data_IF_442462874875
#
_entry.id   IF_442462874875
#
_cell.length_a   1.000
_cell.length_b   1.000
_cell.length_c   1.000
_cell.angle_alpha   90.00
_cell.angle_beta   90.00
_cell.angle_gamma   90.00
#
_symmetry.space_group_name_H-M   'P 1'
#
loop_
_entity.id
_entity.type
_entity.pdbx_description
1 polymer ?
#
# COMPACT_ATOMS: atom_id res chain seq x y z
N UNK A 1 5.21 -21.36 -1.79
CA UNK A 1 5.87 -19.62 -1.99
C UNK A 1 6.93 -19.66 -0.64
N UNK A 2 8.36 -18.95 -1.74
CA UNK A 2 9.16 -18.76 -0.59
C UNK A 2 8.85 -17.88 0.06
N UNK A 3 9.16 -17.35 1.11
CA UNK A 3 8.96 -15.70 2.23
C UNK A 3 10.08 -15.45 1.70
N UNK A 4 9.56 -14.10 1.47
CA UNK A 4 10.29 -13.01 0.99
C UNK A 4 11.27 -12.52 2.16
N UNK A 5 12.29 -12.19 2.15
CA UNK A 5 13.48 -12.09 3.24
C UNK A 5 13.84 -10.09 2.94
N UNK A 6 12.64 -9.43 3.85
CA UNK A 6 12.76 -8.28 4.16
C UNK A 6 14.04 -7.56 4.78
N UNK A 7 14.99 -8.36 5.13
CA UNK A 7 16.01 -8.00 5.94
C UNK A 7 17.47 -7.82 4.76
N UNK A 8 17.04 -7.53 3.48
CA UNK A 8 18.37 -7.92 2.62
C UNK A 8 18.04 -6.17 2.00
N UNK A 9 16.96 -5.91 1.49
CA UNK A 9 16.86 -4.51 0.61
C UNK A 9 16.15 -3.95 2.16
N UNK A 10 17.05 -2.32 1.67
CA UNK A 10 15.96 -1.04 2.67
C UNK A 10 14.93 -0.53 2.99
N UNK A 11 14.16 -1.54 2.90
CA UNK A 11 12.59 -1.20 2.55
C UNK A 11 12.21 -0.83 4.13
N UNK A 12 12.74 -0.08 4.84
CA UNK A 12 12.69 -0.06 6.12
C UNK A 12 11.20 1.05 5.83
N UNK A 13 10.98 1.87 5.05
CA UNK A 13 9.94 2.16 4.55
C UNK A 13 8.98 2.46 4.13
N UNK A 14 8.45 0.89 3.64
CA UNK A 14 7.88 0.23 2.64
C UNK A 14 6.58 -0.79 3.90
N UNK A 15 5.18 -0.27 3.32
CA UNK A 15 4.70 -1.39 4.16
C UNK A 15 4.14 -2.16 2.28
N UNK A 16 4.11 -3.07 2.03
CA UNK A 16 3.34 -4.23 1.43
C UNK A 16 1.45 -4.64 1.45
N UNK A 17 0.84 -4.10 1.07
CA UNK A 17 -0.42 -5.17 0.93
C UNK A 17 -0.58 -5.92 -0.13
N UNK A 18 -0.97 -7.17 0.02
CA UNK A 18 -1.40 -8.14 -0.81
C UNK A 18 -2.70 -8.90 -0.80
N UNK A 19 -3.03 -8.62 -1.70
CA UNK A 19 -4.45 -8.98 -1.78
C UNK A 19 -4.60 -10.61 -2.39
N UNK A 20 -5.24 -11.27 -2.07
CA UNK A 20 -5.44 -12.86 -2.62
C UNK A 20 -6.44 -13.00 -3.65
N UNK A 21 -6.62 -13.92 -4.37
CA UNK A 21 -8.18 -14.21 -4.98
C UNK A 21 -9.32 -14.44 -4.34
N UNK A 22 -8.97 -14.98 -3.00
CA UNK A 22 -10.93 -14.54 -2.22
C UNK A 22 -10.35 -13.28 -1.84
N UNK A 23 -9.92 -12.38 -2.04
CA UNK A 23 -10.03 -11.35 -1.47
C UNK A 23 -9.59 -11.04 0.12
N UNK A 24 -8.96 -11.85 0.54
CA UNK A 24 -7.97 -12.14 1.68
C UNK A 24 -6.67 -10.94 1.55
N UNK A 25 -6.31 -10.10 2.43
CA UNK A 25 -5.51 -9.00 2.70
C UNK A 25 -4.51 -8.86 3.76
N UNK A 26 -3.53 -9.11 3.27
CA UNK A 26 -2.28 -9.75 4.28
C UNK A 26 -1.40 -8.02 4.15
N UNK A 27 -1.08 -7.81 5.46
CA UNK A 27 -0.13 -6.09 5.57
C UNK A 27 1.29 -6.33 6.12
N UNK A 28 1.95 -6.11 5.25
CA UNK A 28 3.01 -6.59 5.65
C UNK A 28 4.15 -5.39 6.15
N UNK A 29 5.05 -5.09 7.27
CA UNK A 29 6.29 -4.00 7.02
C UNK A 29 7.49 -4.45 7.58
N UNK A 30 8.29 -3.81 7.86
CA UNK A 30 9.37 -4.58 8.85
C UNK A 30 9.36 -5.28 10.23
N UNK A 31 8.28 -4.59 11.39
CA UNK A 31 7.71 -4.72 11.94
C UNK A 31 6.95 -6.51 12.23
N UNK A 32 6.32 -6.83 11.45
CA UNK A 32 5.56 -8.12 11.05
C UNK A 32 4.75 -8.16 9.73
N UNK A 33 3.74 -9.11 10.41
CA UNK A 33 2.30 -9.21 9.22
C UNK A 33 1.21 -9.90 9.81
N UNK A 34 0.40 -9.00 9.38
CA UNK A 34 -0.83 -9.46 9.84
C UNK A 34 -1.86 -9.80 8.80
N UNK A 35 -3.29 -10.89 8.47
CA UNK A 35 -4.16 -11.28 8.24
C UNK A 35 -5.31 -10.73 8.28
N UNK A 36 -6.10 -10.94 7.26
CA UNK A 36 -7.72 -10.90 7.19
C UNK A 36 -8.13 -11.63 6.38
N UNK A 37 -8.56 -13.08 6.63
CA UNK A 37 -9.21 -14.22 5.98
C UNK A 37 -10.25 -14.00 4.83
N UNK A 38 -11.27 -13.14 5.41
CA UNK A 38 -12.10 -13.07 4.13
C UNK A 38 -12.16 -11.42 3.84
N UNK A 39 -13.31 -11.06 2.54
CA UNK A 39 -13.56 -9.47 2.51
C UNK A 39 -13.97 -8.82 3.01
N UNK A 40 -15.08 -9.24 4.44
CA UNK A 40 -15.47 -8.33 5.32
C UNK A 40 -14.70 -8.08 6.58
N UNK A 41 -13.52 -8.94 6.68
CA UNK A 41 -12.60 -8.56 7.72
C UNK A 41 -11.71 -7.77 7.17
N UNK A 42 -11.32 -7.52 5.82
CA UNK A 42 -10.35 -6.73 5.09
C UNK A 42 -10.85 -5.27 4.90
N UNK A 43 -12.26 -5.18 5.03
CA UNK A 43 -12.73 -3.85 4.86
C UNK A 43 -13.47 -3.08 6.24
N UNK A 44 -12.88 -4.12 7.06
CA UNK A 44 -13.35 -3.56 8.64
C UNK A 44 -12.84 -2.52 9.67
N UNK A 45 -13.01 -1.79 10.11
CA UNK A 45 -12.63 -0.77 10.88
C UNK A 45 -10.91 -1.45 11.82
N UNK A 46 -11.15 -2.95 12.28
CA UNK A 46 -10.21 -4.12 12.48
C UNK A 46 -9.08 -3.75 11.51
N UNK A 47 -9.33 -3.92 10.39
CA UNK A 47 -8.41 -4.11 9.38
C UNK A 47 -7.77 -2.58 9.07
N UNK A 48 -8.52 -1.33 9.38
CA UNK A 48 -8.02 0.02 8.95
C UNK A 48 -7.13 0.33 10.26
N UNK A 49 -7.36 -0.17 11.57
CA UNK A 49 -6.74 0.11 12.91
C UNK A 49 -5.27 -0.54 12.34
N UNK A 50 -5.39 -1.79 12.34
CA UNK A 50 -3.85 -2.60 11.96
C UNK A 50 -2.84 -1.59 11.00
N UNK A 51 -3.95 -1.58 10.28
CA UNK A 51 -2.71 -0.84 8.63
C UNK A 51 -2.47 0.84 9.11
N UNK A 52 -2.98 1.53 9.98
CA UNK A 52 -2.80 2.51 10.51
C UNK A 52 -1.56 2.57 11.82
N UNK A 53 -1.55 1.46 12.56
CA UNK A 53 -0.66 1.15 13.16
C UNK A 53 0.72 1.23 12.83
N UNK A 54 0.77 0.42 11.42
CA UNK A 54 1.80 -0.14 10.45
C UNK A 54 2.19 1.44 10.00
N UNK A 55 1.49 2.15 9.75
CA UNK A 55 2.02 3.72 8.92
C UNK A 55 2.73 4.35 9.56
N UNK A 56 2.02 4.43 11.18
CA UNK A 56 2.65 4.76 12.57
C UNK A 56 4.07 4.64 12.74
N UNK A 57 4.17 3.39 12.97
CA UNK A 57 5.21 2.29 13.19
C UNK A 57 6.63 2.94 11.93
N UNK A 58 6.05 2.82 10.73
CA UNK A 58 7.17 2.71 9.19
C UNK A 58 7.18 4.36 9.49
N UNK A 59 6.58 5.37 9.69
CA UNK A 59 6.77 6.68 10.03
C UNK A 59 7.53 7.16 10.74
N UNK A 60 7.70 6.55 12.52
CA UNK A 60 8.31 6.77 13.13
C UNK A 60 9.78 6.06 13.23
N UNK A 61 9.71 5.23 12.47
CA UNK A 61 11.26 4.38 12.13
C UNK A 61 12.44 5.16 11.05
N UNK A 62 10.99 6.14 10.25
CA UNK A 62 11.73 6.68 9.08
C UNK A 62 11.00 8.22 8.98
N UNK A 63 11.71 8.71 10.07
CA UNK A 63 11.23 10.67 9.98
C UNK A 63 11.84 11.12 9.08
N UNK A 64 12.74 11.38 8.39
CA UNK A 64 13.48 11.53 7.44
C UNK A 64 13.01 11.63 6.04
N UNK A 65 12.38 10.16 6.10
CA UNK A 65 11.97 9.59 4.10
C UNK A 65 10.25 9.50 4.02
N UNK A 66 9.63 9.92 3.38
CA UNK A 66 8.44 8.98 2.69
C UNK A 66 8.24 7.58 3.13
N UNK A 67 7.05 7.55 3.92
CA UNK A 67 7.00 5.84 3.83
C UNK A 67 6.05 5.79 2.21
N UNK A 68 5.92 4.14 1.89
CA UNK A 68 5.29 3.82 0.79
C UNK A 68 4.56 3.41 0.95
N UNK A 69 3.29 2.65 0.40
CA UNK A 69 2.41 1.61 0.01
C UNK A 69 2.57 0.95 -1.25
N UNK A 70 2.91 -0.44 -1.00
CA UNK A 70 2.89 -0.90 -2.61
C UNK A 70 1.40 -2.03 -2.12
N UNK A 71 0.95 -2.11 -2.98
CA UNK A 71 -0.64 -2.58 -3.34
C UNK A 71 -0.41 -3.32 -4.64
N UNK A 72 -0.16 -4.83 -4.22
CA UNK A 72 0.01 -6.17 -4.87
C UNK A 72 -1.55 -6.72 -5.19
N UNK A 73 -2.60 -7.39 -6.13
CA UNK A 73 -3.37 -8.77 -6.01
C UNK A 73 -2.75 -9.51 -7.13
N UNK A 74 -3.47 -11.05 -6.59
CA UNK A 74 -3.88 -11.68 -7.30
C UNK A 74 -4.98 -10.99 -8.60
N UNK A 75 -4.77 -11.80 -9.92
CA UNK A 75 -5.29 -11.75 -11.11
C UNK A 75 -6.55 -11.76 -11.02
N UNK A 76 -6.99 -13.33 -10.31
CA UNK A 76 -8.37 -13.06 -9.59
C UNK A 76 -9.27 -12.33 -8.73
N UNK A 77 -8.24 -11.59 -8.10
CA UNK A 77 -9.01 -10.55 -7.02
C UNK A 77 -10.12 -9.49 -7.77
N UNK A 78 -10.99 -9.21 -6.74
CA UNK A 78 -12.31 -8.70 -7.51
C UNK A 78 -11.73 -7.36 -7.87
N UNK A 79 -11.55 -6.67 -8.91
CA UNK A 79 -11.61 -5.86 -9.25
C UNK A 79 -12.86 -4.15 -8.52
N UNK A 80 -13.95 -4.41 -7.97
CA UNK A 80 -14.72 -3.58 -6.75
C UNK A 80 -14.20 -3.82 -5.62
N UNK A 81 -13.98 -4.84 -4.92
CA UNK A 81 -13.06 -4.98 -3.71
C UNK A 81 -11.76 -4.10 -3.28
N UNK A 82 -10.87 -4.84 -4.42
CA UNK A 82 -9.46 -3.45 -4.68
C UNK A 82 -10.18 -2.11 -4.51
N UNK A 83 -10.92 -1.67 -5.57
CA UNK A 83 -10.97 -0.37 -5.66
C UNK A 83 -12.10 0.37 -4.32
N UNK A 84 -12.98 -0.94 -3.80
CA UNK A 84 -13.41 -0.22 -2.04
C UNK A 84 -11.94 -0.48 -0.98
N UNK A 85 -11.24 -0.75 -1.43
CA UNK A 85 -9.99 -1.13 -0.31
C UNK A 85 -9.29 0.08 -0.41
N UNK A 86 -9.31 0.77 -1.69
CA UNK A 86 -8.41 1.62 -2.19
C UNK A 86 -8.87 2.96 -1.67
N UNK A 87 -10.30 3.20 -2.00
CA UNK A 87 -11.27 4.13 -1.81
C UNK A 87 -11.57 4.68 0.20
N UNK A 88 -11.44 3.67 0.65
CA UNK A 88 -12.60 3.59 2.17
C UNK A 88 -10.97 3.00 2.88
N UNK A 89 -10.68 2.24 3.33
CA UNK A 89 -9.48 1.53 4.26
C UNK A 89 -8.54 2.37 3.96
N UNK A 90 -8.21 2.39 2.64
CA UNK A 90 -6.39 2.81 2.79
C UNK A 90 -6.47 4.71 3.31
N UNK A 91 -7.62 5.12 2.60
CA UNK A 91 -7.43 6.57 3.02
C UNK A 91 -8.13 7.10 4.55
N UNK A 92 -8.84 6.08 5.34
CA UNK A 92 -8.85 6.17 6.44
C UNK A 92 -7.51 5.77 7.43
N UNK A 93 -7.34 4.79 7.34
CA UNK A 93 -6.11 4.39 8.28
C UNK A 93 -5.22 5.25 7.88
N UNK A 94 -4.94 5.94 7.00
CA UNK A 94 -3.90 7.01 6.43
C UNK A 94 -4.23 8.34 7.20
N UNK A 95 -5.10 8.84 7.52
CA UNK A 95 -5.64 9.77 8.06
C UNK A 95 -5.79 9.64 9.55
N UNK A 96 -5.90 8.74 9.81
CA UNK A 96 -6.34 8.56 11.40
C UNK A 96 -4.74 8.34 11.99
N UNK A 97 -3.60 7.60 10.92
CA UNK A 97 -2.45 7.76 11.34
C UNK A 97 -1.90 9.09 11.67
N UNK A 98 -1.50 10.22 10.56
CA UNK A 98 -1.57 11.26 10.55
C UNK A 98 -1.87 12.05 11.91
N UNK A 99 -3.07 11.69 12.20
CA UNK A 99 -3.64 12.84 13.30
C UNK A 99 -3.16 11.92 14.61
N UNK A 100 -2.72 10.59 14.71
CA UNK A 100 -1.90 10.21 16.02
C UNK A 100 -0.76 10.71 15.83
N UNK A 101 -0.15 10.81 14.81
CA UNK A 101 1.55 11.48 14.77
C UNK A 101 1.41 13.44 15.17
N UNK A 102 0.49 13.54 14.33
CA UNK A 102 0.35 15.04 14.74
C UNK A 102 -0.02 15.15 16.31
N UNK A 103 -0.91 14.79 16.74
CA UNK A 103 -1.21 14.72 18.26
C UNK A 103 -0.02 14.32 19.26
N UNK A 104 0.74 13.42 18.58
CA UNK A 104 1.98 12.91 19.45
C UNK A 104 3.32 13.99 19.35
N UNK A 105 3.16 14.41 18.08
CA UNK A 105 4.46 15.40 17.90
C UNK A 105 4.50 16.91 17.96
N UNK A 106 3.04 17.21 18.47
CA UNK A 106 2.87 18.31 18.37
C UNK A 106 2.84 19.53 16.60
N UNK A 107 2.56 18.12 15.73
CA UNK A 107 2.72 19.00 14.27
C UNK A 107 1.75 19.12 14.14
N UNK A 108 1.26 20.14 13.16
CA UNK A 108 -0.16 20.60 12.78
C UNK A 108 -0.49 19.30 11.61
N UNK A 109 -2.02 18.85 11.76
CA UNK A 109 -2.47 17.82 10.57
C UNK A 109 -1.69 17.90 9.04
N UNK A 110 -2.10 19.25 8.76
CA UNK A 110 -1.67 19.35 7.29
C UNK A 110 -0.51 19.93 7.00
N UNK A 111 0.36 20.28 7.62
CA UNK A 111 2.29 20.09 7.80
C UNK A 111 2.34 19.01 7.61
N UNK A 112 1.66 17.84 8.26
CA UNK A 112 2.31 16.46 8.33
C UNK A 112 1.71 15.73 7.04
N UNK A 113 0.41 15.89 6.83
CA UNK A 113 0.17 15.83 5.75
C UNK A 113 0.88 16.18 3.88
N UNK A 114 1.19 17.37 4.01
CA UNK A 114 2.30 17.96 2.98
C UNK A 114 3.19 17.25 2.96
N UNK A 115 4.14 16.94 4.15
CA UNK A 115 5.42 16.58 4.72
C UNK A 115 5.32 15.27 4.28
N UNK A 116 4.70 14.82 4.50
CA UNK A 116 4.28 12.98 4.29
C UNK A 116 3.23 12.74 3.75
N UNK A 117 3.26 12.77 2.24
CA UNK A 117 1.37 12.58 1.34
C UNK A 117 1.74 11.13 1.52
N UNK A 118 0.28 10.07 1.42
CA UNK A 118 -0.06 8.76 1.19
C UNK A 118 0.39 8.39 -0.43
N UNK A 119 1.89 7.92 -0.29
CA UNK A 119 2.74 6.97 -1.57
C UNK A 119 2.12 5.59 -2.22
N UNK A 120 1.11 5.39 -3.04
CA UNK A 120 0.43 4.46 -3.64
C UNK A 120 0.71 3.82 -4.41
N UNK A 121 2.16 2.89 -4.43
CA UNK A 121 2.41 1.73 -5.62
C UNK A 121 1.65 0.63 -6.28
N UNK A 122 0.92 0.62 -7.05
CA UNK A 122 -0.03 0.30 -7.38
C UNK A 122 0.30 -0.88 -8.94
N UNK A 123 1.15 -2.13 -7.67
CA UNK A 123 1.85 -3.28 -8.52
C UNK A 123 1.15 -4.15 -8.77
N UNK A 124 0.57 -4.28 -10.16
CA UNK A 124 -0.03 -5.79 -10.74
C UNK A 124 0.95 -6.67 -10.97
N UNK A 125 1.15 -7.92 -10.59
CA UNK A 125 2.15 -8.83 -10.53
C UNK A 125 2.15 -9.19 -12.15
N UNK A 126 3.25 -9.02 -12.54
CA UNK A 126 3.43 -9.97 -14.36
C UNK A 126 3.26 -11.06 -14.02
N UNK A 127 2.46 -11.38 -14.30
CA UNK A 127 2.35 -12.92 -14.38
C UNK A 127 3.72 -13.61 -15.00
N UNK A 128 4.48 -13.93 -14.04
CA UNK A 128 5.55 -15.36 -14.88
C UNK A 128 5.32 -16.37 -14.53
N UNK A 129 3.74 -16.66 -14.77
CA UNK A 129 3.59 -17.69 -15.13
C UNK A 129 3.42 -18.21 -16.96
N UNK A 130 4.37 -18.20 -16.56
CA UNK A 130 4.86 -19.39 -17.77
C UNK A 130 6.42 -20.06 -17.48
N UNK A 131 6.71 -20.81 -17.56
CA UNK A 131 8.15 -21.58 -17.29
C UNK A 131 8.84 -20.40 -18.70
N UNK A 132 10.12 -19.37 -18.03
CA UNK A 132 10.34 -19.31 -19.66
C UNK A 132 11.08 -20.40 -20.55
N UNK A 133 9.95 -20.80 -21.66
CA UNK A 133 11.00 -21.42 -22.80
C UNK A 133 11.98 -20.15 -22.96
N UNK A 134 13.30 -21.04 -23.10
CA UNK A 134 14.50 -20.73 -23.03
C UNK A 134 14.51 -20.40 -24.65
N UNK A 135 14.70 -19.46 -25.43
CA UNK A 135 14.25 -19.73 -26.75
C UNK A 135 14.00 -18.09 -26.72
N UNK A 136 14.56 -16.81 -27.12
CA UNK A 136 14.74 -15.92 -27.81
C UNK A 136 13.36 -14.93 -28.58
N UNK A 137 12.34 -14.83 -27.84
CA UNK A 137 11.19 -13.87 -27.75
C UNK A 137 11.80 -12.69 -27.28
N UNK A 138 12.13 -11.44 -27.02
CA UNK A 138 12.05 -10.59 -26.76
C UNK A 138 10.28 -9.60 -26.54
N UNK A 139 9.73 -10.18 -25.74
CA UNK A 139 9.04 -9.49 -25.42
C UNK A 139 8.67 -7.78 -25.40
N UNK A 140 8.22 -7.25 -26.87
CA UNK A 140 8.21 -6.29 -27.05
C UNK A 140 8.06 -4.87 -25.55
N UNK A 141 8.93 -3.65 -25.23
CA UNK A 141 9.01 -3.10 -24.38
C UNK A 141 7.83 -2.22 -24.51
N UNK A 142 6.95 -2.11 -25.64
CA UNK A 142 6.30 -1.17 -26.02
C UNK A 142 4.78 -1.36 -25.58
N UNK A 143 4.56 -0.70 -23.90
CA UNK A 143 3.25 -0.70 -23.66
C UNK A 143 3.30 -0.12 -22.63
N UNK A 144 3.97 -0.49 -21.44
CA UNK A 144 4.11 -0.33 -20.08
C UNK A 144 3.77 1.15 -19.30
N UNK A 145 2.79 1.84 -19.85
CA UNK A 145 2.18 2.84 -19.17
C UNK A 145 1.74 2.96 -17.95
N UNK A 146 2.65 3.28 -16.88
CA UNK A 146 2.30 3.32 -15.31
C UNK A 146 1.13 5.04 -15.81
N UNK A 147 0.28 4.42 -15.07
CA UNK A 147 -0.65 5.77 -15.21
C UNK A 147 -0.70 6.44 -13.62
N UNK A 148 0.15 7.33 -13.28
CA UNK A 148 0.07 8.00 -11.87
C UNK A 148 -0.70 8.94 -12.10
N UNK A 149 -2.02 9.06 -11.50
CA UNK A 149 -2.97 9.74 -11.58
C UNK A 149 -2.75 10.66 -10.18
N UNK A 150 -2.03 11.48 -10.01
CA UNK A 150 -1.87 12.94 -8.56
C UNK A 150 -3.99 13.56 -9.32
N UNK A 151 -4.28 13.43 -7.75
CA UNK A 151 -5.63 13.89 -8.19
C UNK A 151 -5.24 15.38 -7.23
N UNK A 152 -5.26 16.78 -7.58
CA UNK A 152 -5.46 17.91 -6.61
C UNK A 152 -6.92 18.02 -6.75
N UNK A 153 -7.17 18.22 -5.73
CA UNK A 153 -8.49 18.98 -5.16
C UNK A 153 -8.00 20.54 -5.36
N UNK A 154 -8.81 21.16 -6.43
CA UNK A 154 -8.43 22.55 -6.18
C UNK A 154 -9.45 23.05 -5.54
N UNK A 155 -8.77 24.06 -4.39
CA UNK A 155 -9.54 24.59 -3.41
C UNK A 155 -10.73 25.65 -4.15
N UNK A 156 -11.73 25.69 -4.19
CA UNK A 156 -12.79 26.71 -4.16
C UNK A 156 -12.91 27.31 -3.30
N UNK A 157 -12.12 28.92 -3.57
CA UNK A 157 -12.23 29.79 -3.22
C UNK A 157 -13.75 30.33 -3.57
N UNK A 158 -14.67 30.68 -1.86
CA UNK A 158 -15.04 31.37 -2.18
C UNK A 158 -15.25 32.68 -1.50
#
# INVERSE_FOLDING_TARGET
PKDIDFRAADNRNLILVLINSVNAVMYTNYGGSEWFQTQEESLSDRSAGVLKKMIVETMEKNSDNPFYISLQHDKASSTDFIIKFIQEVLPQAYEEALKEVSARKGVSFDELRESKPLLLFYAVPRVFAAPAKVGNDRVSEKGARFQVRTTTRKHDTE
#
